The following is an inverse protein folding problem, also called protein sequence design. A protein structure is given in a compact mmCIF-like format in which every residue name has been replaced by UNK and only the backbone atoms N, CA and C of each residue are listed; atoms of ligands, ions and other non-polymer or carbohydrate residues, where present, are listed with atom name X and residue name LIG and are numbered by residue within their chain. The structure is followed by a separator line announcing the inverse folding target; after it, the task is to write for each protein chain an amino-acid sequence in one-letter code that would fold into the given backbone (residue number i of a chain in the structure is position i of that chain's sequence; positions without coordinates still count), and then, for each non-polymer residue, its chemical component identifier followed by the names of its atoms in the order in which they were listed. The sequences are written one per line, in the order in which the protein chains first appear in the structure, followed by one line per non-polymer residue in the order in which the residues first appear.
data_IF_706093043559
#
_entry.id   IF_706093043559
#
_cell.length_a   1.000
_cell.length_b   1.000
_cell.length_c   1.000
_cell.angle_alpha   90.00
_cell.angle_beta   90.00
_cell.angle_gamma   90.00
#
_symmetry.space_group_name_H-M   'P 1'
#
loop_
_entity.id
_entity.type
_entity.pdbx_description
1 polymer ?
#
# COMPACT_ATOMS: atom_id res chain seq x y z
N UNK A 1 -15.98 -2.55 15.61
CA UNK A 1 -16.26 -3.81 16.58
C UNK A 1 -14.65 -3.66 16.70
N UNK A 2 -13.88 -3.53 17.52
CA UNK A 2 -12.51 -3.96 17.73
C UNK A 2 -12.33 -5.23 17.19
N UNK A 3 -11.07 -5.43 17.51
CA UNK A 3 -10.49 -6.70 16.71
C UNK A 3 -10.24 -8.00 18.15
N UNK A 4 -11.40 -8.85 18.33
CA UNK A 4 -11.07 -9.23 19.49
C UNK A 4 -11.65 -10.89 19.58
N UNK A 5 -10.42 -11.15 18.93
CA UNK A 5 -11.09 -12.94 18.51
C UNK A 5 -10.72 -14.06 19.78
N UNK A 6 -10.34 -13.47 20.96
CA UNK A 6 -9.97 -13.85 22.19
C UNK A 6 -11.46 -13.75 22.63
N UNK A 7 -12.71 -13.05 22.69
CA UNK A 7 -13.84 -12.53 23.17
C UNK A 7 -13.47 -11.89 24.91
N UNK A 8 -12.64 -11.50 24.83
CA UNK A 8 -12.13 -10.30 26.07
C UNK A 8 -13.02 -8.81 26.14
N UNK A 9 -12.98 -8.35 27.38
CA UNK A 9 -13.53 -6.61 27.77
C UNK A 9 -12.36 -5.91 26.84
N UNK A 10 -12.61 -4.74 26.55
CA UNK A 10 -11.90 -4.06 26.07
C UNK A 10 -10.88 -3.46 27.35
N UNK A 11 -9.93 -2.91 26.66
CA UNK A 11 -8.79 -2.44 28.20
C UNK A 11 -7.87 -1.51 27.61
N UNK A 12 -6.55 -1.41 28.56
CA UNK A 12 -5.35 -0.59 28.19
C UNK A 12 -4.24 -1.52 27.50
N UNK A 13 -3.77 -1.16 26.87
CA UNK A 13 -2.06 -1.92 25.67
C UNK A 13 -1.78 -2.93 26.41
N UNK A 14 -1.08 -1.92 27.97
CA UNK A 14 -0.77 -3.39 29.18
C UNK A 14 -1.64 -3.97 29.67
N UNK A 15 -2.79 -3.80 29.51
CA UNK A 15 -3.88 -4.94 30.38
C UNK A 15 -3.33 -6.25 29.77
N UNK A 16 -3.31 -7.43 30.32
CA UNK A 16 -3.32 -8.58 30.09
C UNK A 16 -4.93 -8.53 29.42
N UNK A 17 -6.37 -8.42 29.92
CA UNK A 17 -7.43 -8.10 29.52
C UNK A 17 -7.39 -7.24 28.48
N UNK A 18 -7.90 -7.43 27.76
CA UNK A 18 -8.33 -6.36 26.20
C UNK A 18 -9.14 -7.20 24.98
N UNK A 19 -9.09 -5.90 24.08
CA UNK A 19 -9.17 -6.84 22.93
C UNK A 19 -7.49 -7.11 22.25
N UNK A 20 -7.57 -7.83 21.37
CA UNK A 20 -6.31 -7.50 20.46
C UNK A 20 -6.25 -6.42 19.63
N UNK A 21 -7.15 -5.78 19.22
CA UNK A 21 -7.18 -4.33 18.46
C UNK A 21 -6.81 -3.22 19.40
N UNK A 22 -7.21 -3.43 20.48
CA UNK A 22 -7.04 -2.08 21.66
C UNK A 22 -5.34 -1.67 21.73
N UNK A 23 -5.11 -0.82 21.65
CA UNK A 23 -3.82 0.37 20.79
C UNK A 23 -3.87 1.70 21.84
N UNK A 24 -4.52 2.05 22.55
CA UNK A 24 -4.85 2.99 23.68
C UNK A 24 -5.35 4.59 22.65
N UNK A 25 -4.30 5.12 23.29
CA UNK A 25 -4.56 6.81 22.73
C UNK A 25 -3.10 7.32 22.25
N UNK A 26 -2.93 8.13 20.77
CA UNK A 26 -2.30 8.58 20.69
C UNK A 26 -2.34 10.38 20.78
N UNK A 27 -1.11 11.25 20.79
CA UNK A 27 -1.03 12.17 21.33
C UNK A 27 -0.81 13.35 20.07
N UNK A 28 -1.81 13.92 19.51
CA UNK A 28 -1.48 15.25 18.27
C UNK A 28 -0.65 16.25 18.97
N UNK A 29 0.09 16.77 18.14
CA UNK A 29 1.20 17.83 18.65
C UNK A 29 -0.34 19.34 17.90
N UNK A 30 0.64 20.44 18.64
CA UNK A 30 -0.39 21.72 18.68
C UNK A 30 -0.30 21.91 16.48
N UNK A 31 0.04 21.16 15.85
CA UNK A 31 -0.07 21.30 14.58
C UNK A 31 -1.32 20.34 14.44
N UNK A 32 -1.89 19.30 14.99
CA UNK A 32 -2.23 18.40 14.38
C UNK A 32 -1.89 17.34 14.36
N UNK A 33 -0.56 17.04 14.19
CA UNK A 33 0.60 15.95 13.99
C UNK A 33 -0.08 14.82 14.90
N UNK A 34 -0.28 13.75 14.96
CA UNK A 34 0.15 12.42 15.67
C UNK A 34 1.58 11.62 15.02
N UNK A 35 2.51 11.66 15.39
CA UNK A 35 3.35 10.42 15.37
C UNK A 35 3.47 9.72 16.57
N UNK A 36 3.78 8.11 16.00
CA UNK A 36 3.35 7.10 17.35
C UNK A 36 3.66 6.28 16.84
N UNK A 37 4.96 5.22 17.54
CA UNK A 37 5.37 4.19 17.42
C UNK A 37 4.78 2.98 18.54
N UNK A 38 4.32 2.17 18.28
CA UNK A 38 3.25 1.48 19.03
C UNK A 38 4.02 0.01 19.00
N UNK A 39 4.24 -0.93 19.71
CA UNK A 39 4.50 -1.91 19.38
C UNK A 39 3.81 -2.97 20.61
N UNK A 40 3.05 -4.00 19.61
CA UNK A 40 2.46 -5.07 20.47
C UNK A 40 2.46 -6.81 19.93
N UNK A 41 2.13 -7.15 21.03
CA UNK A 41 2.10 -8.91 20.48
C UNK A 41 1.07 -9.99 20.43
N UNK A 42 -0.17 -9.09 20.80
CA UNK A 42 -1.37 -9.40 20.54
C UNK A 42 -2.00 -9.43 19.05
N UNK A 43 -1.30 -8.72 18.68
CA UNK A 43 -1.40 -8.59 16.55
C UNK A 43 -1.25 -9.43 15.67
N UNK A 44 -1.35 -10.71 15.46
CA UNK A 44 -0.69 -11.01 14.72
C UNK A 44 -0.82 -10.53 12.90
N UNK A 45 0.22 -10.84 12.12
CA UNK A 45 0.30 -10.56 10.59
C UNK A 45 0.01 -11.21 9.90
N UNK A 46 0.00 -13.16 10.91
CA UNK A 46 -0.40 -14.01 9.73
C UNK A 46 -1.27 -14.88 10.78
N UNK A 47 -1.85 -15.90 9.99
CA UNK A 47 -2.50 -16.53 10.64
C UNK A 47 -3.60 -16.39 10.75
N UNK A 48 -4.94 -17.20 11.32
CA UNK A 48 -6.48 -17.27 10.79
C UNK A 48 -6.62 -16.29 11.83
N UNK A 49 -6.03 -15.22 12.47
CA UNK A 49 -6.43 -14.37 13.33
C UNK A 49 -5.58 -12.92 13.03
N UNK A 50 -5.02 -13.01 11.43
CA UNK A 50 -4.47 -12.32 11.14
C UNK A 50 -5.44 -10.35 11.27
N UNK A 51 -4.28 -9.68 11.09
CA UNK A 51 -4.57 -8.29 10.64
C UNK A 51 -4.90 -7.85 9.69
N UNK A 52 -4.33 -8.39 8.68
CA UNK A 52 -4.29 -8.29 7.26
C UNK A 52 -5.89 -8.06 6.53
N UNK A 53 -6.05 -7.02 6.45
CA UNK A 53 -7.34 -6.58 5.40
C UNK A 53 -8.55 -6.30 6.18
N UNK A 54 -7.98 -5.97 7.68
CA UNK A 54 -8.77 -5.33 8.90
C UNK A 54 -8.32 -3.46 8.58
N UNK A 55 -9.16 -2.73 9.62
CA UNK A 55 -8.76 -1.42 9.23
C UNK A 55 -8.18 -0.87 10.93
N UNK A 56 -7.00 0.17 10.84
CA UNK A 56 -6.76 0.77 11.90
C UNK A 56 -7.99 2.27 11.70
N UNK A 57 -8.34 2.17 13.10
CA UNK A 57 -9.09 2.93 13.38
C UNK A 57 -8.87 4.06 14.06
N UNK A 58 -9.14 5.79 13.82
CA UNK A 58 -8.62 6.62 14.57
C UNK A 58 -10.01 7.21 15.41
N UNK A 59 -10.26 7.34 16.41
CA UNK A 59 -11.56 7.76 16.97
C UNK A 59 -11.24 9.77 17.64
N UNK A 60 -12.51 10.04 18.05
CA UNK A 60 -12.93 11.23 17.76
C UNK A 60 -12.20 11.52 19.50
N UNK A 61 -12.45 10.89 20.58
CA UNK A 61 -12.50 11.30 21.84
C UNK A 61 -11.56 10.16 22.22
N UNK A 62 -10.62 10.79 23.73
CA UNK A 62 -10.44 9.72 24.47
C UNK A 62 -10.54 8.85 25.00
N UNK A 63 -9.87 7.57 24.39
CA UNK A 63 -10.08 5.91 24.72
C UNK A 63 -9.91 6.12 26.48
N UNK A 64 -11.33 5.64 27.47
CA UNK A 64 -11.26 5.03 28.58
C UNK A 64 -10.30 3.98 29.24
N UNK A 65 -9.79 3.44 27.90
CA UNK A 65 -9.50 2.17 28.67
C UNK A 65 -9.94 1.11 29.39
N UNK A 66 -11.44 1.26 28.85
CA UNK A 66 -12.44 0.55 30.29
C UNK A 66 -12.21 0.73 31.41
N UNK A 67 -12.08 1.93 31.94
CA UNK A 67 -12.14 2.68 33.32
C UNK A 67 -12.60 3.73 33.83
N UNK A 68 -13.23 4.28 32.02
CA UNK A 68 -14.12 5.22 32.84
C UNK A 68 -15.96 4.83 33.00
N UNK A 69 -16.18 3.69 33.70
CA UNK A 69 -17.43 3.52 34.29
C UNK A 69 -18.69 3.73 33.55
N UNK A 70 -18.42 3.83 32.21
CA UNK A 70 -19.93 4.35 31.21
C UNK A 70 -20.20 2.85 30.65
N UNK A 71 -20.81 2.37 30.21
CA UNK A 71 -21.93 1.48 29.51
C UNK A 71 -21.07 0.89 28.38
N UNK A 72 -20.34 2.20 27.53
CA UNK A 72 -19.79 1.47 26.65
C UNK A 72 -18.37 1.82 26.85
N UNK A 73 -17.79 2.02 27.63
CA UNK A 73 -16.42 1.45 28.59
C UNK A 73 -15.66 -0.06 28.37
N UNK A 74 -16.22 -1.02 28.59
CA UNK A 74 -15.91 -2.16 28.26
C UNK A 74 -16.20 -2.88 26.94
N UNK A 75 -16.15 -2.26 25.99
CA UNK A 75 -16.60 -2.48 24.40
C UNK A 75 -15.59 -1.27 23.67
N UNK A 76 -15.99 -0.50 23.85
CA UNK A 76 -15.21 0.74 22.73
C UNK A 76 -14.06 1.75 23.34
N UNK A 77 -14.34 1.88 24.85
CA UNK A 77 -13.30 2.52 25.73
C UNK A 77 -13.95 4.20 25.75
N UNK A 78 -15.49 3.99 25.62
CA UNK A 78 -15.93 5.24 25.19
C UNK A 78 -15.43 6.42 24.10
N UNK A 79 -14.41 6.11 23.51
CA UNK A 79 -13.95 6.80 22.56
C UNK A 79 -14.77 7.63 21.42
N UNK A 80 -15.97 7.80 21.30
CA UNK A 80 -16.89 8.23 20.54
C UNK A 80 -16.67 7.87 19.06
N UNK A 81 -16.92 8.83 18.03
CA UNK A 81 -17.00 8.75 16.51
C UNK A 81 -15.65 8.38 16.04
N UNK A 82 -15.65 7.76 14.94
CA UNK A 82 -14.58 7.23 13.90
C UNK A 82 -14.51 8.71 12.84
N UNK A 83 -13.03 9.10 13.32
CA UNK A 83 -12.56 10.12 12.48
C UNK A 83 -11.78 9.72 11.56
N UNK A 84 -11.44 8.58 10.97
CA UNK A 84 -10.56 7.94 10.22
C UNK A 84 -10.14 6.37 10.03
N UNK A 85 -10.31 6.25 8.87
CA UNK A 85 -10.00 4.24 8.96
C UNK A 85 -9.07 4.26 8.00
N UNK A 86 -8.41 3.29 7.83
CA UNK A 86 -7.29 2.56 7.06
C UNK A 86 -6.74 1.05 7.13
N UNK A 87 -7.22 0.43 5.75
CA UNK A 87 -6.88 -1.03 5.62
C UNK A 87 -5.61 -1.23 5.65
N UNK A 88 -5.36 -2.36 6.40
CA UNK A 88 -3.80 -3.00 6.86
C UNK A 88 -3.79 -3.82 5.81
N UNK A 89 -2.81 -3.42 4.70
CA UNK A 89 -1.98 -4.00 3.89
C UNK A 89 -1.33 -4.49 3.75
N UNK A 90 -0.69 -5.65 3.56
CA UNK A 90 0.20 -5.91 3.23
C UNK A 90 1.45 -5.30 2.00
N UNK A 91 2.33 -4.70 3.11
CA UNK A 91 2.85 -3.30 2.14
C UNK A 91 3.39 -4.04 0.24
N UNK A 92 3.61 -3.59 -0.84
CA UNK A 92 3.60 -3.85 -1.86
C UNK A 92 4.96 -3.81 -2.07
N UNK A 93 5.75 -5.42 -2.04
CA UNK A 93 7.32 -5.48 -2.14
C UNK A 93 6.74 -4.40 -3.54
N UNK A 94 8.36 -3.75 -2.63
CA UNK A 94 9.01 -2.39 -4.09
C UNK A 94 9.71 -3.69 -4.94
N UNK A 95 9.22 -3.81 -6.03
CA UNK A 95 9.56 -4.53 -7.12
C UNK A 95 10.92 -4.51 -6.65
N UNK A 96 11.88 -5.99 -6.34
CA UNK A 96 13.26 -5.51 -6.60
C UNK A 96 14.42 -5.30 -7.79
N UNK A 97 15.29 -4.33 -7.23
CA UNK A 97 15.90 -4.31 -8.19
C UNK A 97 16.72 -4.69 -9.30
N UNK A 98 16.93 -6.24 -9.24
CA UNK A 98 17.19 -7.10 -9.99
C UNK A 98 15.45 -6.62 -11.28
N UNK A 99 14.43 -7.26 -10.54
CA UNK A 99 13.04 -7.65 -11.68
C UNK A 99 13.26 -6.14 -12.64
N UNK A 100 13.60 -5.06 -11.92
CA UNK A 100 13.42 -3.66 -12.49
C UNK A 100 14.44 -3.79 -13.41
N UNK A 101 15.89 -4.15 -13.33
CA UNK A 101 17.01 -4.18 -14.44
C UNK A 101 16.19 -5.40 -15.25
N UNK A 102 15.80 -6.42 -15.04
CA UNK A 102 15.10 -7.21 -15.99
C UNK A 102 14.64 -6.52 -16.95
N UNK A 103 13.53 -5.88 -16.39
CA UNK A 103 12.13 -5.05 -17.58
C UNK A 103 13.03 -4.23 -18.60
N UNK A 104 13.88 -3.36 -17.97
CA UNK A 104 14.58 -2.27 -18.41
C UNK A 104 15.65 -3.00 -18.99
N UNK A 105 16.02 -4.25 -19.24
CA UNK A 105 16.91 -4.57 -20.83
C UNK A 105 15.86 -5.17 -21.58
N UNK A 106 14.68 -5.77 -21.24
CA UNK A 106 13.87 -6.34 -22.50
C UNK A 106 13.34 -5.18 -22.94
N UNK A 107 13.45 -4.00 -22.59
CA UNK A 107 12.77 -2.65 -23.43
C UNK A 107 13.54 -2.37 -24.36
N UNK A 108 15.16 -2.27 -23.35
CA UNK A 108 15.78 -2.02 -24.64
C UNK A 108 16.47 -2.62 -25.76
N UNK A 109 16.02 -4.11 -25.07
CA UNK A 109 16.52 -5.08 -26.59
C UNK A 109 15.56 -4.74 -27.67
N UNK A 110 14.21 -4.30 -27.27
CA UNK A 110 13.34 -4.39 -28.03
C UNK A 110 13.15 -3.30 -29.00
N UNK A 111 13.98 -2.29 -28.47
CA UNK A 111 14.24 -0.91 -29.28
C UNK A 111 15.43 -1.38 -29.74
N UNK A 112 16.52 -1.92 -29.71
CA UNK A 112 17.73 -1.71 -30.32
C UNK A 112 17.31 -3.08 -31.78
N UNK A 113 16.28 -3.90 -31.49
CA UNK A 113 16.06 -4.71 -32.61
C UNK A 113 15.40 -3.94 -34.05
N UNK A 114 14.56 -3.22 -33.45
CA UNK A 114 13.95 -1.84 -33.83
C UNK A 114 14.73 -1.48 -34.93
N UNK A 115 15.73 -0.32 -34.71
CA UNK A 115 16.69 0.31 -35.06
C UNK A 115 17.65 -0.35 -35.86
N UNK A 116 17.84 -1.93 -35.85
CA UNK A 116 18.45 -2.60 -36.15
C UNK A 116 17.73 -2.91 -37.61
N UNK A 117 16.63 -2.89 -37.56
CA UNK A 117 15.74 -3.60 -38.55
C UNK A 117 15.78 -1.89 -39.76
N UNK A 118 15.72 -0.77 -38.77
CA UNK A 118 15.36 0.17 -39.46
C UNK A 118 16.57 1.13 -40.32
N UNK A 119 17.49 0.52 -39.72
CA UNK A 119 19.10 0.73 -40.35
C UNK A 119 19.29 -0.53 -41.77
N UNK A 120 19.07 -1.44 -41.27
CA UNK A 120 18.94 -2.38 -42.40
C UNK A 120 17.94 -1.94 -43.52
N UNK A 121 17.10 -1.60 -43.37
CA UNK A 121 15.98 -1.38 -44.55
C UNK A 121 16.52 -0.34 -45.03
N UNK A 122 17.09 1.31 -44.53
CA UNK A 122 17.97 1.76 -44.82
C UNK A 122 18.74 1.84 -45.46
N UNK A 123 20.19 0.94 -45.27
CA UNK A 123 20.74 0.65 -46.30
C UNK A 123 20.83 -0.11 -47.14
N UNK A 124 19.58 -0.89 -47.35
CA UNK A 124 19.11 -1.64 -48.79
C UNK A 124 18.63 -0.73 -49.53
N UNK A 125 17.75 0.46 -49.13
CA UNK A 125 17.34 1.70 -49.97
C UNK A 125 18.61 2.71 -50.31
N UNK A 126 19.66 2.60 -50.04
CA UNK A 126 20.89 3.69 -50.26
C UNK A 126 21.74 2.37 -51.15
N UNK A 127 21.83 1.32 -51.29
CA UNK A 127 22.87 0.75 -52.27
C UNK A 127 21.84 0.29 -53.20
N UNK A 128 20.57 0.70 -53.73
CA UNK A 128 19.65 0.46 -54.60
C UNK A 128 19.71 -0.91 -55.06
N UNK A 129 19.49 -1.79 -53.82
CA UNK A 129 19.20 -3.08 -53.85
C UNK A 129 17.57 -3.66 -53.16
N UNK A 130 16.67 -2.55 -53.19
CA UNK A 130 15.34 -2.82 -52.77
C UNK A 130 14.66 -2.86 -54.01
N UNK A 131 13.67 -4.28 -54.19
CA UNK A 131 12.84 -4.58 -55.44
C UNK A 131 11.58 -3.97 -55.63
N UNK A 132 11.15 -2.84 -54.77
CA UNK A 132 10.44 -1.73 -55.09
C UNK A 132 9.76 -1.30 -53.97
N UNK A 133 10.05 -0.33 -53.94
CA UNK A 133 9.20 1.22 -53.30
C UNK A 133 8.55 1.99 -54.20
N UNK A 134 7.61 2.50 -55.12
CA UNK A 134 7.05 3.44 -55.47
C UNK A 134 6.69 4.50 -54.95
N UNK A 135 7.63 5.30 -54.51
CA UNK A 135 7.11 6.72 -54.18
C UNK A 135 6.15 7.70 -55.37
N UNK A 136 4.68 7.60 -55.17
CA UNK A 136 3.89 8.53 -55.52
C UNK A 136 4.52 10.00 -55.24
N UNK A 137 5.26 10.75 -55.85
CA UNK A 137 5.74 12.11 -55.53
C UNK A 137 4.57 12.47 -56.01
N UNK A 138 3.36 13.32 -55.81
CA UNK A 138 2.28 14.05 -56.15
C UNK A 138 2.97 15.28 -56.64
N UNK A 139 2.35 15.92 -57.68
CA UNK A 139 2.51 17.08 -58.74
C UNK A 139 2.15 17.73 -58.08
N UNK A 140 2.51 18.89 -57.35
CA UNK A 140 1.80 20.13 -57.06
C UNK A 140 1.07 20.55 -58.46
N UNK A 141 0.09 21.11 -58.71
CA UNK A 141 -0.42 22.12 -59.76
C UNK A 141 -1.07 23.06 -58.77
#
# INVERSE_FOLDING_TARGET
PHFNPNNLTHGAPEDEVRHAGDLGNIIANADGIAEATIVDSQIPLSGPNAVVGRALVVHELEDDLGKGGHELSLTTGNAGGRLACVCCAVPKKRTSKTKTRIRKNIWKRKGYKAALKAYSLAKSLSTGRSKSFLFESGKKE
#
